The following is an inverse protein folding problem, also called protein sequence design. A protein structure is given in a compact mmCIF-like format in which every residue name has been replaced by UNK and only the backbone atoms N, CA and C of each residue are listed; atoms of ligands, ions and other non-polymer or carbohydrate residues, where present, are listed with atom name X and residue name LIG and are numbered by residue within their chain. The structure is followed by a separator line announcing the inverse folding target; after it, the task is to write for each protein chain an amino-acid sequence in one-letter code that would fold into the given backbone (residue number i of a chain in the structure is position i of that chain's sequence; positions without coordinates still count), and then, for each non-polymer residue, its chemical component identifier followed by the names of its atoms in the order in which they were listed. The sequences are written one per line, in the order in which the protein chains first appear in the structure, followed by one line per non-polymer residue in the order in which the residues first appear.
data_IF_147376733667
#
_entry.id   IF_147376733667
#
_cell.length_a   1.000
_cell.length_b   1.000
_cell.length_c   1.000
_cell.angle_alpha   90.00
_cell.angle_beta   90.00
_cell.angle_gamma   90.00
#
_symmetry.space_group_name_H-M   'P 1'
#
loop_
_entity.id
_entity.type
_entity.pdbx_description
1 polymer ?
#
# COMPACT_ATOMS: atom_id res chain seq x y z
N UNK A 1 -9.14 12.52 17.57
CA UNK A 1 -8.86 11.07 16.70
C UNK A 1 -7.28 10.46 16.52
N UNK A 2 -7.32 9.23 17.17
CA UNK A 2 -6.13 8.73 16.81
C UNK A 2 -5.90 7.98 15.58
N UNK A 3 -4.12 7.82 15.16
CA UNK A 3 -3.42 7.85 14.27
C UNK A 3 -4.15 6.54 13.19
N UNK A 4 -4.47 5.61 13.97
CA UNK A 4 -5.47 4.15 13.69
C UNK A 4 -6.81 4.69 13.23
N UNK A 5 -7.29 5.38 14.06
CA UNK A 5 -8.69 5.70 13.48
C UNK A 5 -8.82 6.58 12.00
N UNK A 6 -7.69 7.56 12.02
CA UNK A 6 -7.47 8.07 10.91
C UNK A 6 -7.07 7.56 9.72
N UNK A 7 -6.13 6.43 9.63
CA UNK A 7 -5.81 5.92 8.60
C UNK A 7 -7.31 4.81 8.29
N UNK A 8 -7.77 4.33 9.11
CA UNK A 8 -9.14 3.94 8.93
C UNK A 8 -10.33 4.66 7.86
N UNK A 9 -10.28 6.21 8.35
CA UNK A 9 -10.92 6.91 7.90
C UNK A 9 -10.42 7.32 5.91
N UNK A 10 -9.20 7.37 5.95
CA UNK A 10 -8.64 7.40 4.80
C UNK A 10 -9.04 6.50 4.27
N UNK A 11 -8.59 5.07 4.72
CA UNK A 11 -9.39 3.73 3.55
C UNK A 11 -10.87 4.05 3.21
N UNK A 12 -11.42 4.14 4.26
CA UNK A 12 -13.35 4.43 3.85
C UNK A 12 -13.02 5.50 2.69
N UNK A 13 -12.71 6.74 2.68
CA UNK A 13 -12.71 7.81 1.94
C UNK A 13 -11.90 7.38 0.54
N UNK A 14 -11.24 6.69 0.37
CA UNK A 14 -10.56 5.79 -0.62
C UNK A 14 -11.35 5.30 -1.27
N UNK A 15 -11.83 4.02 -0.57
CA UNK A 15 -13.25 3.42 -0.75
C UNK A 15 -14.30 3.83 -1.56
N UNK A 16 -14.91 4.77 -0.92
CA UNK A 16 -15.69 6.16 -1.34
C UNK A 16 -15.39 6.46 -2.68
N UNK A 17 -14.18 7.16 -2.75
CA UNK A 17 -13.97 7.92 -3.59
C UNK A 17 -13.91 7.20 -5.40
N UNK A 18 -13.23 5.71 -4.90
CA UNK A 18 -13.35 4.92 -5.99
C UNK A 18 -14.59 4.63 -6.36
N UNK A 19 -15.73 3.79 -5.63
CA UNK A 19 -17.07 4.12 -6.29
C UNK A 19 -17.57 5.52 -6.84
N UNK A 20 -17.14 6.35 -6.58
CA UNK A 20 -17.91 7.77 -7.05
C UNK A 20 -17.13 7.95 -8.76
N UNK A 21 -15.70 7.82 -8.52
CA UNK A 21 -15.08 7.26 -9.56
C UNK A 21 -15.87 7.05 -10.58
N UNK A 22 -15.86 5.52 -10.01
CA UNK A 22 -16.32 4.43 -11.39
C UNK A 22 -17.61 4.72 -11.89
N UNK A 23 -18.62 5.79 -10.64
CA UNK A 23 -20.07 6.49 -10.93
C UNK A 23 -19.92 7.59 -12.14
N UNK A 24 -19.16 7.83 -12.15
CA UNK A 24 -19.04 8.98 -12.90
C UNK A 24 -18.35 8.44 -14.20
N UNK A 25 -17.59 7.75 -14.44
CA UNK A 25 -17.25 6.86 -15.20
C UNK A 25 -18.43 6.07 -16.31
N UNK A 26 -19.36 5.41 -15.26
CA UNK A 26 -20.41 4.82 -15.94
C UNK A 26 -21.40 5.56 -16.24
N UNK A 27 -21.83 6.88 -16.16
CA UNK A 27 -22.60 8.33 -16.06
C UNK A 27 -22.23 8.78 -17.13
N UNK A 28 -20.89 8.92 -17.81
CA UNK A 28 -20.15 9.95 -18.31
C UNK A 28 -20.94 9.50 -19.82
N UNK A 29 -21.23 8.95 -20.62
CA UNK A 29 -21.75 8.73 -22.03
C UNK A 29 -23.83 8.60 -21.34
N UNK A 30 -24.51 9.87 -22.35
CA UNK A 30 -25.63 8.77 -22.33
C UNK A 30 -25.93 8.34 -23.07
N UNK A 31 -26.45 7.22 -23.66
CA UNK A 31 -27.00 6.65 -25.10
C UNK A 31 -28.24 7.24 -25.60
N UNK A 32 -27.84 7.49 -26.79
CA UNK A 32 -28.99 8.24 -27.54
C UNK A 32 -29.49 7.33 -28.57
N UNK A 33 -30.85 7.36 -28.55
CA UNK A 33 -31.49 6.27 -29.17
C UNK A 33 -31.12 7.01 -30.68
N UNK A 34 -31.17 5.54 -32.06
CA UNK A 34 -30.88 6.20 -33.30
C UNK A 34 -32.09 6.94 -33.60
N UNK A 35 -33.18 7.32 -33.35
CA UNK A 35 -33.81 7.99 -33.87
C UNK A 35 -33.52 9.37 -33.44
N UNK A 36 -32.77 9.38 -32.69
CA UNK A 36 -31.89 11.43 -32.41
C UNK A 36 -33.15 11.87 -31.07
N UNK A 37 -33.69 11.28 -30.30
CA UNK A 37 -34.48 11.39 -29.82
C UNK A 37 -34.14 11.67 -28.20
N UNK A 38 -33.38 12.16 -27.53
CA UNK A 38 -33.25 12.26 -26.32
C UNK A 38 -34.54 12.47 -25.07
N UNK A 39 -34.51 10.85 -24.74
CA UNK A 39 -36.03 10.35 -23.98
C UNK A 39 -35.14 11.56 -22.61
N UNK A 40 -35.97 12.41 -21.93
CA UNK A 40 -36.13 13.14 -20.91
C UNK A 40 -35.71 11.79 -19.78
N UNK A 41 -34.07 12.09 -19.39
CA UNK A 41 -33.65 10.58 -18.22
C UNK A 41 -33.56 11.23 -17.02
N UNK A 42 -34.34 12.71 -16.46
CA UNK A 42 -34.03 13.61 -15.37
C UNK A 42 -35.12 12.48 -14.10
N UNK A 43 -36.19 11.83 -15.49
CA UNK A 43 -36.65 10.65 -14.12
C UNK A 43 -36.50 9.58 -13.74
N UNK A 44 -35.05 9.37 -14.62
CA UNK A 44 -34.46 7.37 -14.16
C UNK A 44 -33.10 7.68 -12.98
N UNK A 45 -33.95 6.59 -11.98
CA UNK A 45 -33.28 7.00 -10.85
C UNK A 45 -32.08 6.37 -10.86
N UNK A 46 -31.78 5.94 -11.79
CA UNK A 46 -30.19 5.45 -12.11
C UNK A 46 -29.65 6.64 -12.75
N UNK A 47 -30.30 7.92 -12.75
CA UNK A 47 -29.12 8.86 -13.73
C UNK A 47 -28.74 9.76 -12.39
N UNK A 48 -27.51 9.65 -12.59
CA UNK A 48 -26.73 10.80 -11.45
C UNK A 48 -26.10 11.72 -12.09
N UNK A 49 -26.69 12.74 -11.89
CA UNK A 49 -25.95 14.68 -12.16
C UNK A 49 -24.30 14.20 -12.77
N UNK A 50 -23.63 14.46 -13.74
CA UNK A 50 -21.69 14.35 -13.43
C UNK A 50 -21.25 14.99 -12.78
N UNK A 51 -22.08 16.48 -12.52
CA UNK A 51 -21.51 17.82 -12.08
C UNK A 51 -21.33 17.14 -10.03
N UNK A 52 -22.71 16.74 -9.97
CA UNK A 52 -22.56 16.53 -8.08
C UNK A 52 -21.68 15.60 -8.08
N UNK A 53 -21.50 14.26 -9.03
CA UNK A 53 -20.54 13.45 -8.99
C UNK A 53 -19.16 13.82 -8.63
N UNK A 54 -19.00 14.72 -10.06
CA UNK A 54 -17.68 15.57 -9.87
C UNK A 54 -16.99 16.57 -8.48
N UNK A 55 -18.65 17.22 -7.68
CA UNK A 55 -18.35 18.17 -6.72
C UNK A 55 -18.16 16.90 -5.44
N UNK A 56 -18.33 15.68 -5.52
CA UNK A 56 -18.55 15.16 -4.50
C UNK A 56 -16.79 14.47 -4.00
N UNK A 57 -16.42 13.92 -5.68
CA UNK A 57 -15.17 13.51 -5.95
C UNK A 57 -14.24 14.28 -4.78
N UNK A 58 -14.10 15.66 -5.28
CA UNK A 58 -13.64 17.38 -4.93
C UNK A 58 -13.46 16.96 -3.84
N UNK A 59 -14.39 17.00 -3.22
CA UNK A 59 -14.59 17.22 -1.50
C UNK A 59 -14.18 15.63 -0.77
N UNK A 60 -14.51 14.50 -1.12
CA UNK A 60 -13.54 13.59 -1.07
C UNK A 60 -12.01 13.58 -0.70
N UNK A 61 -11.70 14.19 -1.84
CA UNK A 61 -9.63 14.17 -2.62
C UNK A 61 -9.45 14.92 -1.32
N UNK A 62 -10.16 16.11 -0.61
CA UNK A 62 -9.51 17.34 -0.07
C UNK A 62 -9.76 16.89 1.06
N UNK A 63 -10.92 15.76 1.49
CA UNK A 63 -10.78 15.33 3.15
C UNK A 63 -9.69 14.45 3.28
N UNK A 64 -9.48 13.41 2.11
CA UNK A 64 -8.31 12.42 2.12
C UNK A 64 -6.58 13.22 2.30
N UNK A 65 -6.48 14.73 1.69
CA UNK A 65 -5.63 14.96 1.69
C UNK A 65 -5.50 15.92 3.25
N UNK A 66 -6.33 16.56 3.47
CA UNK A 66 -5.99 17.06 4.86
C UNK A 66 -5.74 16.24 5.84
N UNK A 67 -6.56 14.77 6.05
CA UNK A 67 -6.06 13.93 7.37
C UNK A 67 -4.98 13.43 6.63
N UNK A 68 -4.50 12.92 5.76
CA UNK A 68 -2.87 12.29 5.30
C UNK A 68 -2.13 13.20 5.84
N UNK A 69 -2.25 14.61 5.49
CA UNK A 69 -0.83 15.81 6.42
C UNK A 69 -1.12 15.61 7.87
N UNK A 70 -2.32 15.82 8.51
CA UNK A 70 -2.42 15.51 9.91
C UNK A 70 -1.46 14.50 10.39
N UNK A 71 -2.06 12.99 9.56
CA UNK A 71 -0.95 11.88 9.86
C UNK A 71 0.29 12.06 9.76
N UNK A 72 0.62 12.34 8.63
CA UNK A 72 2.36 13.01 8.35
C UNK A 72 2.92 13.77 9.03
N UNK A 73 2.72 14.91 9.71
CA UNK A 73 2.59 15.43 10.69
C UNK A 73 3.20 14.99 12.26
N UNK A 74 1.68 13.90 12.58
CA UNK A 74 1.79 13.32 13.45
C UNK A 74 3.36 12.27 13.51
N UNK A 75 3.25 11.68 12.82
CA UNK A 75 4.23 10.77 12.47
C UNK A 75 5.36 11.48 12.29
N UNK A 76 5.65 12.32 11.81
CA UNK A 76 7.19 13.14 12.03
C UNK A 76 7.42 12.95 13.66
N UNK A 77 6.47 14.42 14.19
CA UNK A 77 6.43 14.77 15.53
C UNK A 77 6.57 13.62 16.89
N UNK A 78 5.73 12.65 16.52
CA UNK A 78 6.06 11.62 17.62
C UNK A 78 7.52 11.02 17.65
N UNK A 79 7.86 10.43 19.00
CA UNK A 79 8.75 9.55 19.25
C UNK A 79 9.18 8.61 19.81
N UNK A 80 9.27 7.23 19.55
CA UNK A 80 9.06 6.32 20.00
C UNK A 80 10.61 5.52 20.57
N UNK A 81 10.62 4.82 21.59
CA UNK A 81 11.94 4.23 21.81
C UNK A 81 11.99 2.58 21.14
N UNK A 82 12.85 2.53 20.04
CA UNK A 82 12.99 1.12 20.20
C UNK A 82 14.24 0.52 20.01
N UNK A 83 14.46 -0.14 21.15
CA UNK A 83 16.28 -1.10 20.93
C UNK A 83 16.89 0.42 21.68
N UNK A 84 16.55 1.08 22.51
CA UNK A 84 17.42 2.26 23.03
C UNK A 84 17.88 3.47 22.23
N UNK A 85 17.32 3.36 21.33
CA UNK A 85 17.29 4.37 20.24
C UNK A 85 15.79 5.25 20.31
N UNK A 86 15.84 6.78 20.23
CA UNK A 86 14.81 7.42 19.94
C UNK A 86 14.54 7.71 18.49
N UNK A 87 13.45 6.92 17.82
CA UNK A 87 13.03 7.49 16.47
C UNK A 87 12.18 7.76 16.24
N UNK A 88 11.32 8.65 15.37
CA UNK A 88 9.83 8.86 14.97
C UNK A 88 9.40 8.13 14.44
N UNK A 89 7.92 7.67 14.94
CA UNK A 89 7.09 6.91 14.63
C UNK A 89 7.34 6.41 12.46
N UNK A 90 7.42 8.08 11.92
CA UNK A 90 7.80 7.83 10.57
C UNK A 90 8.82 7.10 10.11
N UNK A 91 10.06 7.31 11.06
CA UNK A 91 10.88 6.25 10.47
C UNK A 91 10.73 5.08 11.22
N UNK A 92 10.09 4.54 11.76
CA UNK A 92 9.84 3.42 12.43
C UNK A 92 9.12 2.44 11.50
N UNK A 93 7.97 3.59 10.89
CA UNK A 93 7.39 2.65 9.45
C UNK A 93 8.32 2.54 8.74
N UNK A 94 9.17 3.16 8.30
CA UNK A 94 10.00 3.31 7.11
C UNK A 94 10.67 1.93 7.45
N UNK A 95 11.79 2.18 8.75
CA UNK A 95 11.92 0.28 9.16
C UNK A 95 11.40 -1.00 8.69
N UNK A 96 9.88 -1.00 8.92
CA UNK A 96 9.12 -2.15 8.73
C UNK A 96 8.50 -1.94 7.22
N UNK A 97 8.79 -0.82 6.45
CA UNK A 97 8.56 -1.26 5.14
C UNK A 97 9.97 -1.56 4.30
N UNK A 98 10.88 -1.48 4.70
CA UNK A 98 12.57 -1.82 4.18
C UNK A 98 12.42 -3.25 4.92
N UNK A 99 12.14 -3.52 5.89
CA UNK A 99 12.23 -5.26 6.68
C UNK A 99 11.34 -6.29 5.35
N UNK A 100 10.08 -5.15 5.03
CA UNK A 100 8.97 -6.08 4.28
C UNK A 100 9.51 -6.18 2.68
N UNK A 101 10.01 -5.21 2.27
CA UNK A 101 10.41 -5.31 1.06
C UNK A 101 12.16 -6.22 0.69
N UNK A 102 12.98 -6.63 2.07
CA UNK A 102 13.84 -7.55 2.11
C UNK A 102 13.37 -9.14 1.82
N UNK A 103 11.90 -8.99 2.96
CA UNK A 103 11.14 -10.37 2.64
C UNK A 103 11.02 -10.78 1.66
N UNK A 104 10.38 -10.15 0.88
CA UNK A 104 9.84 -9.86 -0.57
C UNK A 104 10.67 -10.36 -1.68
N UNK A 105 12.32 -9.87 -1.35
CA UNK A 105 13.55 -10.41 -2.16
C UNK A 105 13.61 -11.33 -2.36
N UNK A 106 13.78 -11.94 -0.74
CA UNK A 106 14.24 -13.10 -0.61
C UNK A 106 13.13 -14.55 -0.74
N UNK A 107 12.68 -13.96 -0.77
CA UNK A 107 10.74 -15.16 -0.98
C UNK A 107 11.35 -15.35 -2.71
N UNK A 108 11.93 -14.26 -3.51
CA UNK A 108 12.08 -14.43 -4.65
C UNK A 108 12.93 -15.57 -5.04
N UNK A 109 14.20 -15.27 -4.26
CA UNK A 109 15.51 -16.06 -4.27
C UNK A 109 14.70 -17.31 -3.77
N UNK A 110 14.04 -17.69 -3.26
CA UNK A 110 13.16 -19.19 -2.65
C UNK A 110 12.63 -19.76 -4.03
N UNK A 111 11.77 -18.72 -4.86
CA UNK A 111 10.96 -19.58 -5.92
C UNK A 111 11.64 -19.54 -7.09
N UNK A 112 12.72 -19.04 -6.74
CA UNK A 112 13.33 -18.81 -7.83
C UNK A 112 14.17 -20.19 -7.75
N UNK A 113 14.11 -21.64 -8.17
CA UNK A 113 14.37 -22.84 -8.91
C UNK A 113 15.97 -22.16 -9.07
N UNK A 114 16.71 -21.73 -8.68
CA UNK A 114 18.51 -21.06 -8.94
C UNK A 114 19.27 -21.80 -10.00
N UNK A 115 18.90 -22.94 -9.81
CA UNK A 115 18.99 -24.30 -10.64
C UNK A 115 18.71 -24.40 -12.60
N UNK A 116 17.33 -24.15 -12.57
CA UNK A 116 16.46 -24.48 -13.48
C UNK A 116 16.92 -23.27 -15.47
N UNK A 117 17.12 -21.97 -14.93
CA UNK A 117 17.05 -21.39 -15.80
C UNK A 117 18.13 -20.80 -16.07
N UNK A 118 19.22 -20.28 -15.49
CA UNK A 118 20.37 -19.94 -15.52
C UNK A 118 21.78 -21.24 -15.99
N UNK A 119 21.27 -22.80 -15.69
CA UNK A 119 22.00 -23.56 -16.23
C UNK A 119 21.60 -23.97 -17.96
N UNK A 120 20.42 -23.34 -18.37
CA UNK A 120 20.25 -23.68 -19.74
C UNK A 120 20.96 -22.37 -20.66
N UNK A 121 21.46 -21.27 -20.17
CA UNK A 121 22.77 -20.69 -21.37
C UNK A 121 23.90 -20.93 -21.13
N UNK A 122 24.56 -21.42 -19.64
CA UNK A 122 25.20 -21.97 -19.92
C UNK A 122 25.81 -23.47 -20.42
N UNK A 123 25.08 -24.26 -20.63
CA UNK A 123 24.92 -25.88 -21.30
C UNK A 123 25.55 -25.81 -22.77
N UNK A 124 25.79 -24.63 -23.12
CA UNK A 124 26.02 -24.11 -24.43
C UNK A 124 27.61 -23.64 -24.77
N UNK A 125 28.28 -23.55 -23.84
CA UNK A 125 29.92 -23.22 -23.43
C UNK A 125 30.23 -24.00 -22.43
N UNK A 126 31.52 -24.79 -23.30
CA UNK A 126 31.94 -25.92 -22.71
C UNK A 126 33.26 -25.41 -21.28
N UNK A 127 32.90 -24.54 -20.72
CA UNK A 127 33.63 -23.91 -19.11
C UNK A 127 33.13 -24.36 -18.46
N UNK A 128 34.03 -24.52 -17.21
CA UNK A 128 33.89 -25.46 -15.86
C UNK A 128 33.56 -24.44 -14.70
N UNK A 129 32.74 -23.70 -15.38
CA UNK A 129 32.34 -22.71 -14.18
C UNK A 129 30.86 -23.23 -12.77
N UNK A 130 31.26 -23.71 -11.46
CA UNK A 130 30.32 -24.31 -10.86
C UNK A 130 30.01 -23.14 -10.33
N UNK A 131 28.70 -23.13 -10.35
CA UNK A 131 27.81 -21.67 -9.48
C UNK A 131 27.83 -22.49 -8.00
N UNK A 132 28.73 -21.51 -7.29
CA UNK A 132 28.24 -22.33 -5.70
C UNK A 132 27.37 -21.56 -4.95
N UNK A 133 26.34 -21.65 -4.43
CA UNK A 133 25.83 -20.88 -3.58
C UNK A 133 26.63 -20.00 -2.50
N UNK A 134 26.14 -18.61 -2.54
CA UNK A 134 26.73 -17.72 -1.63
C UNK A 134 26.27 -17.82 0.03
N UNK A 135 24.80 -18.62 -0.38
CA UNK A 135 24.48 -18.95 1.20
C UNK A 135 23.61 -20.77 1.02
N UNK A 136 23.80 -21.13 2.30
CA UNK A 136 22.89 -22.19 2.41
C UNK A 136 21.61 -22.35 2.28
N UNK A 137 20.60 -23.22 2.11
CA UNK A 137 19.35 -22.86 2.38
C UNK A 137 18.63 -22.51 3.93
N UNK A 138 19.58 -23.30 4.79
CA UNK A 138 19.52 -23.01 6.06
C UNK A 138 19.93 -21.90 6.70
N UNK A 139 21.07 -21.39 6.19
CA UNK A 139 21.27 -19.77 6.61
C UNK A 139 20.59 -18.83 6.30
N UNK A 140 19.59 -19.03 4.62
CA UNK A 140 18.91 -18.06 4.31
C UNK A 140 17.35 -18.09 5.40
N UNK A 141 16.97 -19.43 5.36
CA UNK A 141 16.40 -19.31 6.05
C UNK A 141 16.28 -19.16 7.90
N UNK A 142 17.43 -18.96 7.97
CA UNK A 142 17.34 -18.36 9.59
C UNK A 142 17.43 -17.02 9.35
N UNK A 143 18.19 -16.00 8.44
CA UNK A 143 18.03 -14.64 8.14
C UNK A 143 16.57 -14.50 7.94
N UNK A 144 16.19 -15.22 7.35
CA UNK A 144 14.22 -14.71 7.36
C UNK A 144 13.66 -14.99 8.65
N UNK A 145 13.53 -15.78 9.15
CA UNK A 145 13.09 -16.26 10.63
C UNK A 145 13.39 -14.91 11.56
N UNK A 146 14.62 -14.84 11.61
CA UNK A 146 15.46 -13.48 11.93
C UNK A 146 14.85 -12.17 11.75
N UNK A 147 14.53 -11.93 10.29
CA UNK A 147 14.34 -10.32 9.43
C UNK A 147 12.26 -10.54 10.31
N UNK A 148 11.43 -11.87 10.36
CA UNK A 148 10.11 -11.90 10.47
C UNK A 148 9.92 -11.44 11.75
N UNK A 149 10.68 -12.54 13.07
CA UNK A 149 10.36 -11.27 13.91
C UNK A 149 11.08 -10.15 14.46
N UNK A 150 12.16 -9.61 13.70
CA UNK A 150 12.32 -8.13 14.10
C UNK A 150 11.28 -7.39 13.65
N UNK A 151 10.62 -7.63 12.42
CA UNK A 151 9.35 -6.96 11.81
C UNK A 151 8.08 -7.48 12.99
N UNK A 152 7.47 -8.43 13.17
CA UNK A 152 6.93 -8.47 14.08
C UNK A 152 6.80 -7.53 15.35
N UNK A 153 7.80 -7.52 16.07
CA UNK A 153 8.10 -6.79 17.03
C UNK A 153 8.00 -5.38 16.64
N UNK A 154 8.39 -5.09 15.90
CA UNK A 154 8.55 -3.08 15.60
C UNK A 154 7.14 -3.18 14.86
N UNK A 155 6.39 -4.26 14.48
CA UNK A 155 4.94 -3.78 14.10
C UNK A 155 4.13 -3.95 14.97
N UNK A 156 4.48 -4.68 16.37
CA UNK A 156 3.39 -4.44 17.49
C UNK A 156 3.89 -3.09 18.12
N UNK A 157 5.06 -2.56 18.37
CA UNK A 157 5.18 -1.14 18.80
C UNK A 157 4.58 -0.24 17.86
N UNK A 158 4.65 -0.44 16.68
CA UNK A 158 4.18 0.71 15.37
C UNK A 158 2.42 0.93 15.56
N UNK A 159 1.82 -0.66 15.60
CA UNK A 159 0.78 -0.68 16.30
C UNK A 159 -0.26 -0.20 17.53
N UNK A 160 0.43 -0.20 18.36
CA UNK A 160 0.77 0.25 20.07
C UNK A 160 0.54 1.58 19.80
N UNK A 161 1.76 2.41 19.32
CA UNK A 161 2.20 3.78 19.53
C UNK A 161 1.16 3.95 18.44
N UNK A 162 0.63 4.01 17.64
CA UNK A 162 -0.60 4.29 16.35
C UNK A 162 -1.79 4.58 17.04
N UNK A 163 -2.26 3.44 18.12
CA UNK A 163 -3.82 3.39 18.60
C UNK A 163 -3.48 4.40 20.39
N UNK A 164 -2.36 4.63 20.75
CA UNK A 164 -2.53 5.95 22.02
C UNK A 164 -1.96 7.21 20.99
N UNK A 165 -1.48 7.63 19.94
CA UNK A 165 -1.41 8.66 19.94
C UNK A 165 -2.17 9.96 18.95
N UNK A 166 -2.43 10.35 19.49
CA UNK A 166 -3.41 11.45 18.72
C UNK A 166 -3.14 12.18 17.84
N UNK A 167 -4.25 12.50 16.68
CA UNK A 167 -3.25 13.55 15.56
C UNK A 167 -3.64 14.75 15.96
N UNK A 168 -2.28 15.48 15.53
CA UNK A 168 -2.10 17.07 15.59
C UNK A 168 -2.95 17.73 14.67
N UNK A 169 -3.28 18.93 15.41
CA UNK A 169 -4.65 19.68 14.40
C UNK A 169 -3.94 20.46 13.21
#
# INVERSE_FOLDING_TARGET
MNITAGLKQVKQLKNELKRKIKMRQDNFYVIIPKDGKLEDISGNDRFVSFENVSGEIKIIAEKISVLREKIMKTNIQTIVNVENADISLGKLKLLVDDIRSELAQLASVKERDIFSSRRRRIATTEEKEKEIAQLTDMQLEALILQLEDKKMKLENILEVDNANTQLVE
#
